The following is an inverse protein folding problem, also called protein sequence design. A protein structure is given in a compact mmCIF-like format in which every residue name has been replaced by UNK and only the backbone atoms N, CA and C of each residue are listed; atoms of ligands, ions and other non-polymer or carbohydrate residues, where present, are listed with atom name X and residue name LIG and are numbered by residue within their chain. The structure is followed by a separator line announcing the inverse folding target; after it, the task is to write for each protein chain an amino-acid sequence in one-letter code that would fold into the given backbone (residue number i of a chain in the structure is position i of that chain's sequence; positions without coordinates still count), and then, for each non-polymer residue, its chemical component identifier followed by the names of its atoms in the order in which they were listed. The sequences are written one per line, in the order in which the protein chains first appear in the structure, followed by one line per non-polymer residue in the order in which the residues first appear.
data_IF_889621624265
#
_entry.id   IF_889621624265
#
_cell.length_a   1.000
_cell.length_b   1.000
_cell.length_c   1.000
_cell.angle_alpha   90.00
_cell.angle_beta   90.00
_cell.angle_gamma   90.00
#
_symmetry.space_group_name_H-M   'P 1'
#
loop_
_entity.id
_entity.type
_entity.pdbx_description
1 polymer ?
#
# COMPACT_ATOMS: atom_id res chain seq x y z
N UNK A 1 -42.51 -26.55 8.83
CA UNK A 1 -41.56 -26.45 8.93
C UNK A 1 -40.54 -25.48 7.84
N UNK A 2 -40.13 -24.56 7.58
CA UNK A 2 -39.50 -23.87 6.20
C UNK A 2 -37.92 -24.32 6.26
N UNK A 3 -37.09 -24.94 5.05
CA UNK A 3 -36.37 -25.61 5.12
C UNK A 3 -35.52 -23.88 4.82
N UNK A 4 -34.33 -23.71 5.99
CA UNK A 4 -33.33 -23.02 5.87
C UNK A 4 -31.82 -23.39 5.36
N UNK A 5 -32.17 -22.87 3.61
CA UNK A 5 -30.71 -22.72 3.09
C UNK A 5 -29.51 -21.63 3.69
N UNK A 6 -28.88 -22.76 4.74
CA UNK A 6 -27.53 -22.07 4.63
C UNK A 6 -26.47 -21.70 3.19
N UNK A 7 -26.53 -20.43 2.78
CA UNK A 7 -26.00 -19.63 1.96
C UNK A 7 -24.45 -20.09 2.62
N UNK A 8 -23.56 -20.87 1.89
CA UNK A 8 -22.13 -20.93 2.40
C UNK A 8 -21.84 -19.41 1.78
N UNK A 9 -21.12 -18.30 2.60
CA UNK A 9 -20.41 -17.68 1.65
C UNK A 9 -19.01 -18.04 1.06
N UNK A 10 -18.57 -17.72 0.13
CA UNK A 10 -17.44 -17.74 -0.20
C UNK A 10 -16.08 -17.43 0.55
N UNK A 11 -15.92 -18.38 1.19
CA UNK A 11 -14.20 -17.88 2.19
C UNK A 11 -13.43 -17.76 0.98
N UNK A 12 -12.82 -16.15 1.01
CA UNK A 12 -11.72 -15.86 0.29
C UNK A 12 -10.86 -16.30 0.73
N UNK A 13 -9.72 -17.41 0.51
CA UNK A 13 -8.73 -17.55 1.10
C UNK A 13 -7.88 -16.64 1.76
N UNK A 14 -7.78 -16.98 2.74
CA UNK A 14 -6.95 -15.76 3.69
C UNK A 14 -5.40 -15.87 3.08
N UNK A 15 -5.50 -14.66 2.38
CA UNK A 15 -4.03 -14.23 1.33
C UNK A 15 -3.08 -13.61 2.75
N UNK A 16 -1.92 -15.00 2.49
CA UNK A 16 -1.24 -15.21 3.73
C UNK A 16 -0.06 -14.02 3.56
N UNK A 17 -0.14 -12.69 3.78
CA UNK A 17 0.85 -11.59 3.83
C UNK A 17 1.71 -11.68 4.63
N UNK A 18 2.45 -12.41 5.70
CA UNK A 18 3.20 -13.08 5.83
C UNK A 18 4.50 -13.29 5.08
N UNK A 19 3.87 -13.88 3.95
CA UNK A 19 4.94 -14.20 2.94
C UNK A 19 5.67 -13.05 1.73
N UNK A 20 4.89 -11.79 1.84
CA UNK A 20 5.43 -10.95 1.09
C UNK A 20 6.20 -10.58 1.57
N UNK A 21 7.67 -9.92 0.66
CA UNK A 21 8.82 -9.53 1.30
C UNK A 21 8.62 -8.41 2.27
N UNK A 22 9.32 -8.26 2.91
CA UNK A 22 9.61 -7.18 4.04
C UNK A 22 9.56 -5.72 3.08
N UNK A 23 8.86 -4.65 3.39
CA UNK A 23 8.80 -3.05 3.09
C UNK A 23 10.35 -2.50 2.99
N UNK A 24 10.92 -2.63 1.99
CA UNK A 24 11.59 -1.58 2.14
C UNK A 24 11.92 0.03 1.34
N UNK A 25 12.06 0.58 2.00
CA UNK A 25 11.93 2.35 1.78
C UNK A 25 12.25 2.99 0.56
N UNK A 26 12.75 2.27 -0.23
CA UNK A 26 13.36 2.33 -1.97
C UNK A 26 12.64 0.70 -2.61
N UNK A 27 12.10 1.35 -3.68
CA UNK A 27 11.53 -0.08 -4.51
C UNK A 27 11.17 0.48 -5.97
N UNK A 28 11.34 -0.24 -6.86
CA UNK A 28 10.80 0.37 -8.29
C UNK A 28 9.20 0.87 -8.36
N UNK A 29 8.35 1.62 -8.86
CA UNK A 29 7.23 2.04 -9.03
C UNK A 29 6.57 1.02 -10.29
N UNK A 30 5.57 0.58 -9.10
CA UNK A 30 4.59 -0.33 -10.47
C UNK A 30 3.71 0.52 -10.89
N UNK A 31 3.64 1.57 -11.09
CA UNK A 31 2.87 2.48 -12.07
C UNK A 31 3.74 2.66 -13.47
N UNK A 32 5.06 1.76 -13.45
CA UNK A 32 5.78 2.01 -14.84
C UNK A 32 6.67 3.51 -15.21
N UNK A 33 6.60 3.49 -16.53
CA UNK A 33 7.95 4.64 -16.66
C UNK A 33 8.98 5.04 -16.08
N UNK A 34 9.82 3.68 -15.37
CA UNK A 34 11.00 3.35 -14.91
C UNK A 34 11.48 4.68 -13.65
N UNK A 35 10.15 4.54 -12.99
CA UNK A 35 9.86 5.69 -11.29
C UNK A 35 10.79 4.79 -10.29
N UNK A 36 12.01 5.09 -9.64
CA UNK A 36 11.95 4.98 -8.46
C UNK A 36 11.23 5.92 -7.27
N UNK A 37 10.75 4.60 -6.32
CA UNK A 37 10.12 5.05 -5.32
C UNK A 37 11.19 5.16 -4.09
N UNK A 38 11.08 6.23 -3.16
CA UNK A 38 12.17 6.27 -1.92
C UNK A 38 11.54 7.27 -0.54
N UNK A 39 11.44 6.85 0.45
CA UNK A 39 11.44 7.08 1.92
C UNK A 39 9.94 6.81 1.45
N UNK A 40 10.28 5.46 1.35
CA UNK A 40 8.50 4.86 1.71
C UNK A 40 8.67 4.12 3.05
N UNK A 41 7.68 4.77 3.93
CA UNK A 41 8.01 4.31 5.77
C UNK A 41 6.65 4.74 6.33
N UNK A 42 5.73 3.67 5.71
CA UNK A 42 4.21 4.15 6.10
C UNK A 42 4.25 4.10 7.75
N UNK A 43 3.22 4.93 8.38
CA UNK A 43 3.16 5.40 9.41
C UNK A 43 1.39 5.03 9.73
N UNK A 44 0.39 3.48 10.29
CA UNK A 44 -0.33 3.62 10.82
C UNK A 44 -1.07 4.43 11.90
N UNK A 45 -1.95 5.22 11.61
CA UNK A 45 -2.80 6.53 12.48
C UNK A 45 -4.21 6.69 11.85
N UNK A 46 -4.78 7.06 12.88
CA UNK A 46 -6.34 7.40 12.49
C UNK A 46 -6.98 6.72 11.68
N UNK A 47 -6.95 5.23 11.46
CA UNK A 47 -7.32 4.20 10.45
C UNK A 47 -7.02 4.22 9.03
N UNK A 48 -5.87 5.06 9.01
CA UNK A 48 -4.72 5.37 7.78
C UNK A 48 -3.64 4.77 7.59
N UNK A 49 -2.97 4.26 6.78
CA UNK A 49 -1.61 4.35 6.41
C UNK A 49 -1.48 5.14 5.86
N UNK A 50 -0.33 6.03 6.08
CA UNK A 50 0.12 7.33 5.71
C UNK A 50 1.44 7.57 5.13
N UNK A 51 2.27 7.29 4.77
CA UNK A 51 3.51 7.85 4.03
C UNK A 51 3.75 8.96 2.92
N UNK A 52 4.84 10.00 3.20
CA UNK A 52 5.28 10.37 2.34
C UNK A 52 6.17 9.80 1.46
N UNK A 53 6.82 9.98 0.25
CA UNK A 53 7.86 9.52 -0.10
C UNK A 53 8.61 10.59 -1.61
N UNK A 54 8.94 9.74 -2.42
CA UNK A 54 9.74 10.93 -3.69
C UNK A 54 9.62 9.49 -4.78
N UNK A 55 9.07 9.89 -5.50
CA UNK A 55 9.12 9.61 -7.20
C UNK A 55 9.89 10.30 -8.04
N UNK A 56 10.95 9.54 -8.56
CA UNK A 56 12.38 9.70 -8.84
C UNK A 56 12.21 9.19 -10.23
N UNK A 57 12.81 9.88 -11.45
CA UNK A 57 12.79 9.72 -12.78
C UNK A 57 14.31 9.27 -12.71
N UNK A 58 14.22 8.25 -14.12
CA UNK A 58 15.51 7.39 -14.06
C UNK A 58 16.73 8.97 -15.18
N UNK A 59 17.90 8.54 -14.77
CA UNK A 59 18.64 9.78 -15.42
C UNK A 59 20.14 10.34 -14.62
N UNK A 60 20.67 10.99 -15.11
CA UNK A 60 21.68 11.68 -14.78
C UNK A 60 21.34 13.23 -13.47
N UNK A 61 20.45 13.14 -14.23
CA UNK A 61 19.50 14.96 -13.60
C UNK A 61 18.38 14.56 -13.25
N UNK A 62 17.83 13.49 -12.41
CA UNK A 62 16.53 13.13 -12.79
C UNK A 62 15.26 14.56 -11.81
N UNK A 63 14.52 14.01 -12.10
CA UNK A 63 13.29 14.69 -12.09
C UNK A 63 12.80 14.15 -10.31
N UNK A 64 12.47 15.25 -9.34
CA UNK A 64 12.09 14.32 -8.20
C UNK A 64 10.80 15.24 -7.50
N UNK A 65 9.68 14.00 -7.70
CA UNK A 65 8.17 14.49 -7.16
C UNK A 65 7.77 14.15 -5.73
N UNK A 66 7.59 14.87 -4.58
CA UNK A 66 7.38 14.54 -3.48
C UNK A 66 6.28 14.57 -3.68
N UNK A 67 5.54 13.55 -2.55
CA UNK A 67 4.62 13.08 -2.72
C UNK A 67 3.94 12.71 -1.39
N UNK A 68 2.48 12.53 -1.17
CA UNK A 68 1.79 11.62 -0.10
C UNK A 68 0.76 10.74 -0.92
N UNK A 69 0.93 9.70 0.21
CA UNK A 69 0.07 8.50 -0.02
C UNK A 69 -1.12 8.28 1.19
N UNK A 70 -2.03 7.78 1.47
CA UNK A 70 -3.04 7.45 1.99
C UNK A 70 -3.85 6.00 1.81
N UNK A 71 -3.74 4.86 2.35
CA UNK A 71 -4.21 4.06 2.82
C UNK A 71 -5.48 3.64 3.44
N UNK A 72 -6.27 3.17 3.44
CA UNK A 72 -7.12 2.60 4.02
C UNK A 72 -6.62 1.46 5.12
N UNK A 73 -6.92 1.86 6.60
CA UNK A 73 -5.99 0.60 7.45
C UNK A 73 -7.12 -0.15 7.87
N UNK A 74 -6.94 -1.49 7.62
CA UNK A 74 -7.91 -2.34 7.72
C UNK A 74 -7.62 -3.43 8.38
N UNK A 75 -8.00 -3.39 9.68
CA UNK A 75 -7.65 -5.14 10.53
C UNK A 75 -7.80 -6.88 9.66
N UNK A 76 -7.16 -7.32 9.71
CA UNK A 76 -7.04 -8.41 9.13
C UNK A 76 -6.77 -9.61 10.22
N UNK A 77 -6.34 -10.90 10.01
CA UNK A 77 -5.46 -12.06 11.19
C UNK A 77 -4.57 -11.72 11.40
N UNK A 78 -4.15 -11.28 12.48
CA UNK A 78 -2.70 -11.07 13.48
C UNK A 78 -2.55 -9.73 12.93
N UNK A 79 -3.14 -8.74 12.27
CA UNK A 79 -2.35 -7.74 11.32
C UNK A 79 -3.04 -6.46 11.03
N UNK A 80 -2.41 -5.40 10.27
CA UNK A 80 -3.11 -4.46 9.56
C UNK A 80 -2.79 -4.65 7.87
N UNK A 81 -4.00 -4.01 7.15
CA UNK A 81 -3.79 -4.57 5.77
C UNK A 81 -4.20 -2.91 4.97
N UNK A 82 -2.86 -2.45 4.64
CA UNK A 82 -3.12 -1.35 4.13
C UNK A 82 -3.20 -0.98 2.39
N UNK A 83 -4.64 -0.60 2.84
CA UNK A 83 -4.93 -0.96 1.00
C UNK A 83 -5.75 0.36 0.28
N UNK A 84 -6.20 0.51 -1.17
CA UNK A 84 -7.02 0.98 -1.60
C UNK A 84 -6.50 2.89 -1.69
N UNK A 85 -4.93 2.50 -2.43
CA UNK A 85 -3.94 3.60 -1.84
C UNK A 85 -4.26 5.18 -2.89
N UNK A 86 -4.46 5.81 -2.53
CA UNK A 86 -4.70 7.44 -2.98
C UNK A 86 -3.20 8.25 -2.74
N UNK A 87 -2.85 8.37 -3.97
CA UNK A 87 -1.74 9.27 -3.99
C UNK A 87 -1.60 11.22 -4.83
N UNK A 88 -1.16 11.66 -4.18
CA UNK A 88 -1.03 12.89 -4.34
C UNK A 88 0.27 14.18 -4.80
N UNK A 89 1.28 14.06 -5.46
CA UNK A 89 2.00 15.22 -5.29
C UNK A 89 1.68 16.57 -4.86
N UNK A 90 2.63 17.25 -3.62
CA UNK A 90 2.79 17.76 -3.17
C UNK A 90 2.59 19.37 -3.99
N UNK A 91 3.06 19.44 -5.08
CA UNK A 91 2.74 20.61 -6.21
C UNK A 91 1.79 20.84 -6.75
N UNK A 92 0.89 19.59 -6.21
CA UNK A 92 -0.71 19.48 -6.82
C UNK A 92 -0.40 19.10 -8.09
N UNK A 93 1.03 19.12 -8.95
CA UNK A 93 0.85 18.36 -10.57
C UNK A 93 0.06 17.33 -10.96
N UNK A 94 0.37 16.14 -9.85
CA UNK A 94 -0.42 14.97 -10.14
C UNK A 94 -1.01 14.21 -9.14
N UNK A 95 -1.80 12.97 -9.20
CA UNK A 95 -2.87 12.38 -8.42
C UNK A 95 -3.24 11.24 -9.12
N UNK A 96 -3.33 9.83 -8.22
CA UNK A 96 -3.91 8.75 -8.86
C UNK A 96 -4.07 8.09 -7.50
N UNK A 97 -4.85 6.72 -8.08
CA UNK A 97 -4.41 5.70 -7.10
C UNK A 97 -3.31 4.32 -7.55
N UNK A 98 -3.20 3.27 -6.23
CA UNK A 98 -2.13 1.99 -6.16
C UNK A 98 -2.83 0.83 -5.98
N UNK A 99 -2.81 -0.20 -6.95
CA UNK A 99 -3.26 -1.30 -6.56
C UNK A 99 -2.25 -1.99 -5.20
N UNK A 100 -1.36 -0.97 -4.41
CA UNK A 100 0.09 -1.84 -3.96
C UNK A 100 -0.74 -1.95 -2.76
N UNK A 101 -0.35 -3.12 -2.15
CA UNK A 101 -0.82 -2.79 -0.72
C UNK A 101 0.39 -3.36 0.62
N UNK A 102 0.24 -3.28 1.23
CA UNK A 102 1.22 -2.72 2.60
C UNK A 102 0.41 -3.85 3.52
N UNK A 103 1.72 -4.69 4.56
CA UNK A 103 0.76 -5.34 5.71
C UNK A 103 1.71 -4.92 6.74
N UNK A 104 0.64 -4.98 7.79
CA UNK A 104 1.71 -4.40 9.06
C UNK A 104 1.21 -5.60 10.45
N UNK A 105 2.37 -6.22 10.75
CA UNK A 105 2.19 -7.43 11.67
C UNK A 105 3.65 -7.03 12.72
N UNK A 106 3.42 -7.22 13.67
CA UNK A 106 4.70 -7.36 14.97
C UNK A 106 5.59 -6.28 14.78
N UNK A 107 5.49 -5.27 14.54
CA UNK A 107 6.19 -4.01 14.08
C UNK A 107 6.83 -4.03 12.54
N UNK A 108 6.47 -5.06 11.93
CA UNK A 108 7.41 -5.35 10.30
C UNK A 108 6.34 -4.90 9.64
N UNK A 109 6.73 -4.25 8.52
CA UNK A 109 5.84 -4.01 7.18
C UNK A 109 6.26 -4.75 5.84
N UNK A 110 5.40 -5.22 5.18
CA UNK A 110 5.60 -5.78 4.22
C UNK A 110 4.96 -5.53 3.05
N UNK A 111 5.23 -5.90 1.85
CA UNK A 111 4.42 -4.61 0.62
C UNK A 111 4.88 -5.92 -0.82
N UNK A 112 3.69 -5.59 -1.78
CA UNK A 112 2.77 -6.06 -2.85
C UNK A 112 2.49 -5.47 -3.56
#
# INVERSE_FOLDING_TARGET
LPLVCIAALPTLAAENFEQCPVLKSTFPSTGGGGITIKGYDPVITGGKCITTFMAVEAGENPKVYTSVIEFDAVPTAGGTLCTAGKWRAFDGGASGTTPFRVFFKDGIFRGQ
#
